data_IF_210946253014
#
_entry.id   IF_210946253014
#
_cell.length_a   1.000
_cell.length_b   1.000
_cell.length_c   1.000
_cell.angle_alpha   90.00
_cell.angle_beta   90.00
_cell.angle_gamma   90.00
#
_symmetry.space_group_name_H-M   'P 1'
#
loop_
_entity.id
_entity.type
_entity.pdbx_description
1 polymer ?
#
# COMPACT_ATOMS: atom_id res chain seq x y z
N UNK A 1 43.76 5.55 16.01
CA UNK A 1 43.05 5.53 15.14
C UNK A 1 41.43 5.47 15.77
N UNK A 2 40.66 6.69 15.85
CA UNK A 2 39.30 6.43 15.83
C UNK A 2 38.19 5.43 15.68
N UNK A 3 38.13 4.22 16.59
CA UNK A 3 37.30 3.22 16.23
C UNK A 3 35.59 3.30 16.06
N UNK A 4 35.51 5.03 15.85
CA UNK A 4 33.77 5.22 16.47
C UNK A 4 33.67 5.96 15.25
N UNK A 5 33.75 5.75 14.11
CA UNK A 5 33.11 6.18 12.62
C UNK A 5 31.43 5.65 12.55
N UNK A 6 30.56 5.97 12.67
CA UNK A 6 29.17 5.52 12.52
C UNK A 6 29.39 5.57 11.09
N UNK A 7 29.13 4.53 10.55
CA UNK A 7 28.98 4.12 9.52
C UNK A 7 27.60 4.58 8.86
N UNK A 8 27.24 5.62 7.96
CA UNK A 8 26.01 5.86 7.48
C UNK A 8 25.82 5.68 6.27
N UNK A 9 24.83 5.21 5.55
CA UNK A 9 24.37 4.55 4.15
C UNK A 9 23.20 4.85 3.80
N UNK A 10 22.60 5.64 2.70
CA UNK A 10 21.36 5.87 2.14
C UNK A 10 21.12 5.28 1.02
N UNK A 11 19.72 4.70 1.32
CA UNK A 11 19.16 3.44 0.47
C UNK A 11 17.65 3.84 0.13
N UNK A 12 17.41 3.42 -0.71
CA UNK A 12 16.37 4.24 -1.67
C UNK A 12 15.72 2.69 -1.78
N UNK A 13 13.94 3.43 -1.95
CA UNK A 13 12.93 2.03 -2.41
C UNK A 13 12.09 2.83 -3.21
N UNK A 14 11.75 2.55 -4.70
CA UNK A 14 10.90 2.91 -5.57
C UNK A 14 9.51 1.82 -5.08
N UNK A 15 8.55 2.38 -4.92
CA UNK A 15 7.58 1.66 -5.59
C UNK A 15 6.25 2.33 -6.59
N UNK A 16 6.26 1.48 -7.11
CA UNK A 16 4.91 1.86 -8.79
C UNK A 16 3.52 1.10 -8.27
N UNK A 17 2.85 1.61 -7.67
CA UNK A 17 1.80 1.35 -7.55
C UNK A 17 0.74 1.92 -8.83
N UNK A 18 -0.68 1.01 -8.50
CA UNK A 18 -1.43 1.80 -9.77
C UNK A 18 -2.04 3.16 -8.97
N UNK A 19 -2.36 3.86 -8.04
CA UNK A 19 -2.47 5.04 -8.20
C UNK A 19 -1.37 6.21 -7.93
N UNK A 20 -0.16 5.34 -7.33
CA UNK A 20 0.45 6.60 -7.25
C UNK A 20 2.25 5.79 -7.17
N UNK A 21 3.07 6.38 -7.42
CA UNK A 21 4.65 6.27 -7.50
C UNK A 21 5.14 7.19 -6.44
N UNK A 22 5.55 6.16 -5.15
CA UNK A 22 6.60 6.62 -4.47
C UNK A 22 8.27 6.40 -4.10
N UNK A 23 9.10 7.80 -3.93
CA UNK A 23 10.17 7.38 -3.52
C UNK A 23 10.08 7.22 -2.04
N UNK A 24 11.02 6.23 -1.10
CA UNK A 24 11.55 6.72 0.07
C UNK A 24 12.60 6.22 -0.54
N UNK A 25 14.02 7.37 1.38
CA UNK A 25 15.04 7.43 1.19
C UNK A 25 15.28 6.99 2.59
N UNK A 26 15.68 6.44 3.11
CA UNK A 26 16.38 5.93 4.76
C UNK A 26 17.76 6.22 4.79
N UNK A 27 18.26 6.32 6.09
CA UNK A 27 19.27 6.42 6.42
C UNK A 27 19.74 5.14 7.29
N UNK A 28 20.76 4.38 7.18
CA UNK A 28 20.91 3.38 8.19
C UNK A 28 22.19 4.09 8.53
N UNK A 29 22.04 3.81 10.02
CA UNK A 29 23.40 3.97 11.08
C UNK A 29 23.20 2.51 11.48
N UNK A 30 24.55 2.31 12.01
CA UNK A 30 25.25 0.91 12.47
C UNK A 30 26.11 1.59 13.47
N UNK A 31 25.36 1.26 15.01
CA UNK A 31 25.87 2.08 16.15
C UNK A 31 26.31 0.43 17.01
N UNK A 32 26.96 0.02 17.13
CA UNK A 32 27.46 -1.17 18.07
C UNK A 32 26.29 -2.72 18.09
N UNK A 33 26.31 -2.53 16.45
CA UNK A 33 25.47 -4.28 15.94
C UNK A 33 24.17 -3.86 15.77
N UNK A 34 23.90 -2.46 16.16
CA UNK A 34 22.20 -2.78 15.43
C UNK A 34 22.33 -1.13 14.81
N UNK A 35 21.53 -1.70 13.56
CA UNK A 35 20.88 -0.98 12.60
C UNK A 35 19.54 -0.07 13.09
N UNK A 36 19.85 1.36 12.88
CA UNK A 36 19.29 1.72 13.37
C UNK A 36 18.46 3.32 11.69
N UNK A 37 17.22 2.66 11.42
CA UNK A 37 16.53 3.77 10.59
C UNK A 37 15.86 5.02 10.47
N UNK A 38 16.45 5.89 9.80
CA UNK A 38 15.94 6.96 9.66
C UNK A 38 15.15 7.48 8.54
N UNK A 39 14.14 7.81 8.42
CA UNK A 39 13.67 8.46 7.27
C UNK A 39 14.17 9.69 6.82
N UNK A 40 14.91 9.91 5.82
CA UNK A 40 14.95 11.01 5.16
C UNK A 40 14.45 11.76 3.87
N UNK A 41 14.10 11.04 3.21
CA UNK A 41 12.59 11.53 2.45
C UNK A 41 11.84 10.56 1.79
N UNK A 42 10.60 11.26 1.81
CA UNK A 42 9.75 10.64 0.97
C UNK A 42 9.11 11.42 0.04
N UNK A 43 9.00 10.92 -1.18
CA UNK A 43 8.20 11.61 -2.26
C UNK A 43 6.69 10.39 -2.80
N UNK A 44 5.26 10.90 -2.90
CA UNK A 44 4.60 10.84 -3.46
C UNK A 44 4.01 11.04 -4.84
N UNK A 45 3.94 10.33 -5.84
CA UNK A 45 3.83 11.42 -6.90
C UNK A 45 2.78 10.85 -7.31
N UNK A 46 0.94 10.79 -7.86
CA UNK A 46 0.02 10.54 -8.16
C UNK A 46 -0.39 10.33 -9.97
N UNK A 47 1.06 9.15 -10.75
CA UNK A 47 0.21 8.62 -11.91
C UNK A 47 -0.65 8.48 -12.29
N UNK A 48 -1.47 7.63 -11.70
CA UNK A 48 -2.64 7.29 -11.93
C UNK A 48 -2.86 6.21 -13.18
N UNK A 49 -1.68 5.22 -12.89
CA UNK A 49 -1.07 4.12 -14.06
C UNK A 49 -2.32 3.30 -14.09
N UNK A 50 -3.06 2.61 -13.34
CA UNK A 50 -4.30 2.00 -13.16
C UNK A 50 -5.33 2.42 -13.85
N UNK A 51 -6.37 3.90 -13.93
CA UNK A 51 -6.80 4.27 -14.42
C UNK A 51 -6.57 4.33 -15.78
N UNK A 52 -5.58 3.85 -16.87
CA UNK A 52 -5.49 3.77 -18.20
C UNK A 52 -5.47 2.11 -18.23
N UNK A 53 -4.72 1.45 -17.24
CA UNK A 53 -4.34 0.17 -17.59
C UNK A 53 -5.93 -0.52 -17.08
N UNK A 54 -6.89 -0.08 -16.45
CA UNK A 54 -7.74 -1.42 -16.17
C UNK A 54 -9.35 -0.76 -16.46
N UNK A 55 -8.90 0.57 -17.46
CA UNK A 55 -9.88 0.67 -18.74
C UNK A 55 -9.84 0.10 -20.35
N UNK A 56 -8.55 0.58 -20.46
CA UNK A 56 -8.00 -0.32 -22.00
C UNK A 56 -6.58 -0.68 -21.84
N UNK A 57 -7.00 -1.43 -20.93
CA UNK A 57 -5.47 -2.83 -20.89
C UNK A 57 -3.99 -2.13 -21.04
N UNK A 58 -3.39 -1.10 -21.03
CA UNK A 58 -2.21 0.07 -21.22
C UNK A 58 -1.80 0.68 -20.38
N UNK A 59 -0.57 1.34 -21.12
CA UNK A 59 -0.05 3.01 -20.22
C UNK A 59 -0.36 3.60 -21.08
N UNK A 60 -0.87 4.60 -21.11
CA UNK A 60 -1.14 6.06 -22.41
C UNK A 60 0.25 6.29 -22.46
N UNK A 61 0.71 6.47 -23.29
CA UNK A 61 2.04 7.60 -24.13
C UNK A 61 2.41 8.91 -23.24
N UNK A 62 1.41 9.45 -23.03
CA UNK A 62 1.43 11.09 -21.83
C UNK A 62 2.40 10.40 -20.23
N UNK A 63 1.03 9.13 -19.92
CA UNK A 63 1.73 8.34 -18.21
C UNK A 63 3.12 7.75 -18.76
N UNK A 64 3.47 7.12 -19.75
CA UNK A 64 4.95 6.77 -19.91
C UNK A 64 6.04 7.93 -20.12
N UNK A 65 5.82 9.13 -20.69
CA UNK A 65 6.14 10.09 -21.01
C UNK A 65 6.50 10.82 -19.38
N UNK A 66 5.91 11.07 -18.82
CA UNK A 66 5.50 11.48 -17.17
C UNK A 66 6.10 10.53 -16.36
N UNK A 67 6.23 8.94 -16.68
CA UNK A 67 6.94 7.88 -15.54
C UNK A 67 8.26 8.06 -15.85
N UNK A 68 8.28 8.00 -17.43
CA UNK A 68 10.25 8.43 -17.44
C UNK A 68 10.78 9.57 -17.08
N UNK A 69 10.25 10.98 -16.75
CA UNK A 69 10.24 11.88 -16.06
C UNK A 69 10.60 12.15 -15.06
N UNK A 70 9.81 11.10 -14.34
CA UNK A 70 10.06 10.81 -12.59
C UNK A 70 10.61 10.01 -12.24
N UNK A 71 11.15 9.03 -13.36
CA UNK A 71 12.41 8.27 -12.88
C UNK A 71 13.53 8.92 -13.09
N UNK A 72 13.98 9.84 -14.11
CA UNK A 72 15.14 10.80 -13.97
C UNK A 72 15.32 11.66 -12.54
N UNK A 73 13.84 12.07 -12.30
CA UNK A 73 13.75 13.27 -11.17
C UNK A 73 14.07 12.81 -9.98
N UNK A 74 13.72 10.87 -9.81
CA UNK A 74 14.22 10.33 -8.88
C UNK A 74 15.53 10.01 -8.38
N UNK A 75 16.30 9.75 -9.96
CA UNK A 75 17.58 9.29 -10.12
C UNK A 75 18.75 10.44 -9.44
N UNK A 76 18.16 11.68 -10.15
CA UNK A 76 18.78 13.12 -9.23
C UNK A 76 18.94 13.33 -7.87
N UNK A 77 17.45 12.88 -7.46
CA UNK A 77 16.90 12.74 -5.96
C UNK A 77 17.93 11.68 -5.22
N UNK A 78 18.61 10.34 -5.73
CA UNK A 78 19.11 9.45 -4.94
C UNK A 78 20.93 9.95 -5.10
N UNK A 79 20.97 10.59 -6.37
CA UNK A 79 22.64 11.20 -6.62
C UNK A 79 22.36 12.12 -5.32
N UNK A 80 21.56 13.19 -5.26
CA UNK A 80 22.02 14.02 -4.16
C UNK A 80 22.35 14.00 -2.86
N UNK A 81 21.22 12.53 -2.42
CA UNK A 81 20.86 11.88 -1.21
C UNK A 81 22.65 10.67 -1.08
N UNK A 82 23.17 10.82 -2.34
CA UNK A 82 24.41 10.05 -2.44
C UNK A 82 23.75 8.48 -2.15
N UNK A 83 22.67 7.59 -2.37
CA UNK A 83 22.39 6.46 -2.05
C UNK A 83 23.29 5.44 -2.59
N UNK A 84 23.43 4.55 -2.09
CA UNK A 84 24.12 3.68 -2.43
C UNK A 84 23.17 2.58 -3.07
N UNK A 85 22.13 1.83 -2.66
CA UNK A 85 21.64 1.09 -3.21
C UNK A 85 20.21 1.69 -3.24
N UNK A 86 18.99 1.19 -4.25
CA UNK A 86 17.97 0.83 -4.44
C UNK A 86 16.91 -0.07 -5.26
N UNK A 87 16.17 -0.44 -4.41
CA UNK A 87 14.79 -1.20 -5.43
C UNK A 87 13.91 -0.68 -5.62
N UNK A 88 13.45 -0.64 -7.11
CA UNK A 88 12.47 -0.89 -7.65
C UNK A 88 11.40 -1.55 -8.04
N UNK A 89 10.10 -1.71 -7.40
CA UNK A 89 9.02 -2.76 -7.76
C UNK A 89 7.99 -1.96 -8.37
N UNK A 90 7.15 -2.53 -8.91
CA UNK A 90 6.31 -2.21 -9.84
C UNK A 90 5.34 -3.88 -9.86
N UNK A 91 3.82 -3.17 -9.22
CA UNK A 91 2.91 -3.58 -9.26
C UNK A 91 1.74 -4.12 -9.68
N UNK A 92 0.46 -4.26 -9.12
CA UNK A 92 -0.90 -4.56 -10.21
C UNK A 92 -0.78 -3.97 -11.83
N UNK A 93 -0.91 -2.39 -11.49
CA UNK A 93 -1.17 -1.67 -12.96
C UNK A 93 0.18 -2.39 -13.70
N UNK A 94 1.35 -2.19 -13.35
CA UNK A 94 2.28 -2.22 -13.96
C UNK A 94 2.75 -3.70 -15.08
N UNK A 95 1.94 -4.68 -14.08
CA UNK A 95 1.89 -6.02 -14.07
C UNK A 95 0.96 -6.55 -15.24
N UNK A 96 -0.37 -5.97 -15.03
CA UNK A 96 -1.75 -6.25 -16.28
C UNK A 96 -1.47 -5.07 -17.15
N UNK A 97 -0.65 -4.34 -17.32
CA UNK A 97 -0.17 -3.33 -18.58
C UNK A 97 0.09 -3.76 -19.75
N UNK A 98 -0.32 -4.10 -21.30
CA UNK A 98 0.46 -4.99 -22.39
C UNK A 98 1.50 -4.33 -22.37
N UNK A 99 1.87 -3.35 -22.33
CA UNK A 99 3.09 -2.54 -22.58
C UNK A 99 4.10 -2.15 -21.13
N UNK A 100 3.70 -2.84 -20.21
CA UNK A 100 4.84 -3.01 -18.89
C UNK A 100 5.94 -3.14 -18.99
N UNK A 101 6.41 -4.05 -19.90
CA UNK A 101 7.60 -4.73 -19.59
C UNK A 101 8.53 -3.72 -20.90
N UNK A 102 7.67 -3.05 -21.94
CA UNK A 102 8.86 -2.51 -22.92
C UNK A 102 8.68 -1.25 -22.03
N UNK A 103 8.39 -0.22 -21.47
CA UNK A 103 8.40 0.71 -20.70
C UNK A 103 9.28 0.68 -19.39
N UNK A 104 9.54 -0.34 -18.78
CA UNK A 104 10.48 -0.79 -17.63
C UNK A 104 11.96 -1.07 -18.63
N UNK A 105 12.17 -1.45 -20.05
CA UNK A 105 13.07 -1.50 -20.76
C UNK A 105 13.59 0.38 -20.76
N UNK A 106 12.81 0.51 -21.49
CA UNK A 106 12.84 2.32 -21.43
C UNK A 106 13.34 2.79 -20.53
N UNK A 107 12.22 2.49 -19.27
CA UNK A 107 13.19 3.55 -18.04
C UNK A 107 14.57 3.28 -17.79
N UNK A 108 14.93 1.91 -17.91
CA UNK A 108 16.24 1.83 -17.38
C UNK A 108 17.42 1.75 -18.54
N UNK A 109 16.82 1.97 -19.80
CA UNK A 109 17.96 2.41 -20.84
C UNK A 109 18.16 3.89 -20.95
N UNK A 110 17.12 4.46 -20.24
CA UNK A 110 17.27 5.95 -20.31
C UNK A 110 17.28 7.09 -19.05
N UNK A 111 17.53 5.62 -17.93
CA UNK A 111 17.31 6.23 -16.15
C UNK A 111 18.33 5.55 -15.95
N UNK A 112 18.87 4.07 -16.07
CA UNK A 112 19.69 3.10 -15.43
C UNK A 112 18.75 2.67 -13.98
N UNK A 113 17.70 2.74 -13.91
CA UNK A 113 16.87 2.68 -12.80
C UNK A 113 16.05 1.24 -13.36
N UNK A 114 16.50 0.20 -12.63
CA UNK A 114 16.43 -1.41 -13.03
C UNK A 114 14.77 -1.26 -12.16
N UNK A 115 13.86 -2.12 -12.22
CA UNK A 115 12.74 -1.83 -11.85
C UNK A 115 12.12 -3.60 -12.25
N UNK A 116 11.59 -4.09 -10.77
CA UNK A 116 10.81 -5.67 -10.50
C UNK A 116 9.72 -5.48 -11.06
N UNK A 117 8.86 -6.38 -12.01
CA UNK A 117 7.80 -6.58 -11.63
C UNK A 117 7.61 -7.64 -10.59
N UNK A 118 6.42 -7.35 -9.66
CA UNK A 118 6.76 -8.51 -8.37
C UNK A 118 4.84 -8.88 -8.36
N UNK A 119 4.80 -10.24 -8.32
CA UNK A 119 3.64 -10.68 -8.22
C UNK A 119 2.81 -10.45 -6.64
N UNK A 120 1.51 -10.46 -6.63
CA UNK A 120 1.10 -10.16 -5.19
C UNK A 120 1.05 -11.41 -4.26
N UNK A 121 1.81 -12.33 -4.32
CA UNK A 121 2.24 -12.86 -3.23
C UNK A 121 3.76 -12.53 -2.47
N UNK A 122 4.74 -11.78 -3.89
CA UNK A 122 6.06 -11.51 -3.11
C UNK A 122 5.71 -10.02 -2.77
N UNK A 123 4.50 -9.23 -3.38
CA UNK A 123 3.96 -7.97 -2.71
C UNK A 123 3.46 -8.10 -1.20
N UNK A 124 2.75 -8.95 -1.04
CA UNK A 124 1.91 -9.50 0.40
C UNK A 124 3.53 -9.93 1.35
N UNK A 125 4.10 -10.82 0.80
CA UNK A 125 5.24 -11.14 1.62
C UNK A 125 6.42 -9.61 1.88
N UNK A 126 6.50 -8.75 1.04
CA UNK A 126 7.27 -8.05 1.33
C UNK A 126 6.60 -6.76 2.76
N UNK A 127 5.30 -7.24 2.80
CA UNK A 127 4.37 -5.81 3.69
C UNK A 127 4.54 -7.05 5.13
N UNK A 128 4.19 -8.07 4.98
CA UNK A 128 4.25 -8.89 6.03
C UNK A 128 6.07 -8.78 6.89
N UNK A 129 7.18 -9.06 5.73
CA UNK A 129 8.26 -8.70 6.73
C UNK A 129 8.59 -7.33 7.16
N UNK A 130 7.92 -6.00 6.66
CA UNK A 130 7.70 -5.23 7.59
C UNK A 130 6.99 -4.86 8.52
N UNK A 131 5.78 -5.26 8.97
CA UNK A 131 4.97 -5.69 10.18
C UNK A 131 5.50 -6.61 11.09
N UNK A 132 5.92 -7.57 10.87
CA UNK A 132 6.43 -8.76 12.00
C UNK A 132 7.53 -8.26 13.19
N UNK A 133 8.23 -6.92 12.52
CA UNK A 133 9.71 -6.90 12.98
C UNK A 133 8.73 -5.60 14.41
N UNK A 134 7.91 -5.30 14.11
CA UNK A 134 6.83 -4.12 15.17
C UNK A 134 5.98 -5.00 15.79
N UNK A 135 5.99 -5.82 15.86
CA UNK A 135 4.71 -6.66 17.22
C UNK A 135 5.43 -6.53 18.66
N UNK A 136 4.75 -6.35 19.46
CA UNK A 136 4.84 -5.74 20.90
C UNK A 136 4.13 -7.54 20.94
N UNK A 137 2.96 -7.96 20.74
CA UNK A 137 2.46 -8.84 21.21
C UNK A 137 2.38 -10.21 20.03
N UNK A 138 2.96 -11.36 19.97
CA UNK A 138 2.29 -12.58 18.93
C UNK A 138 1.32 -13.33 19.27
N UNK A 139 0.43 -12.83 20.44
CA UNK A 139 -0.18 -14.11 20.65
C UNK A 139 -1.63 -13.56 20.02
N UNK A 140 -2.07 -14.94 19.87
CA UNK A 140 -3.33 -14.37 19.19
C UNK A 140 -3.30 -14.52 17.38
N UNK A 141 -4.73 -13.88 16.72
CA UNK A 141 -4.46 -13.78 15.30
C UNK A 141 -4.60 -12.75 14.79
N UNK A 142 -4.13 -12.28 14.11
CA UNK A 142 -4.16 -10.98 13.53
C UNK A 142 -3.61 -10.94 11.72
N UNK A 143 -4.94 -10.11 11.51
CA UNK A 143 -5.10 -9.77 9.92
C UNK A 143 -4.28 -8.63 9.42
N UNK A 144 -3.25 -8.74 9.07
CA UNK A 144 -2.98 -7.59 8.06
C UNK A 144 -3.57 -7.47 6.73
N UNK A 145 -4.13 -6.42 6.82
CA UNK A 145 -4.77 -5.61 5.27
C UNK A 145 -3.96 -4.66 4.71
N UNK A 146 -3.81 -4.81 3.72
CA UNK A 146 -2.68 -3.56 2.63
C UNK A 146 -4.14 -3.60 1.35
N UNK A 147 -4.31 -2.25 0.92
CA UNK A 147 -5.76 -1.91 0.05
C UNK A 147 -4.99 -0.71 -0.95
N UNK A 148 -4.71 -1.78 -1.71
CA UNK A 148 -3.74 -0.79 -2.54
C UNK A 148 -4.83 -0.23 -4.07
N UNK A 149 -4.29 0.20 -5.09
CA UNK A 149 -4.72 0.72 -5.93
C UNK A 149 -5.74 -0.34 -6.97
N UNK A 150 -4.66 -1.26 -7.23
CA UNK A 150 -5.52 -2.69 -7.55
C UNK A 150 -5.22 -3.84 -7.40
N UNK A 151 -5.04 -3.90 -6.04
CA UNK A 151 -5.17 -5.20 -5.56
C UNK A 151 -5.31 -5.12 -3.87
N UNK A 152 -6.07 -5.64 -3.23
CA UNK A 152 -5.44 -5.96 -1.92
C UNK A 152 -5.15 -7.59 -1.16
N UNK A 153 -3.70 -6.81 -0.26
CA UNK A 153 -2.69 -7.77 0.11
C UNK A 153 -3.60 -7.99 1.46
N UNK A 154 -3.66 -9.53 1.93
CA UNK A 154 -3.81 -9.99 3.20
C UNK A 154 -3.36 -11.25 4.02
N UNK A 155 -2.69 -11.05 4.85
CA UNK A 155 -1.74 -11.52 5.41
C UNK A 155 -2.43 -12.49 6.64
N UNK A 156 -2.56 -13.42 7.49
CA UNK A 156 -2.77 -14.02 8.46
C UNK A 156 -1.59 -14.50 9.20
N UNK A 157 -1.47 -14.11 10.55
CA UNK A 157 -0.66 -14.68 11.61
C UNK A 157 -1.63 -15.30 12.61
N UNK A 158 -1.05 -16.30 13.44
CA UNK A 158 -1.50 -17.22 14.40
C UNK A 158 -0.38 -17.44 14.99
N UNK A 159 -0.31 -17.44 16.44
CA UNK A 159 0.65 -17.31 17.48
C UNK A 159 1.92 -16.83 17.00
N UNK A 160 2.10 -16.12 16.35
CA UNK A 160 3.23 -15.11 15.70
C UNK A 160 3.92 -15.78 14.61
N UNK A 161 3.16 -16.58 13.71
CA UNK A 161 3.52 -17.71 12.92
C UNK A 161 2.55 -17.40 11.58
N UNK A 162 3.05 -17.01 10.32
CA UNK A 162 2.39 -16.65 9.06
C UNK A 162 1.57 -18.07 8.77
N UNK A 163 0.47 -17.78 8.75
CA UNK A 163 -0.71 -18.89 8.27
C UNK A 163 -0.45 -18.76 6.89
N UNK A 164 -1.32 -18.01 6.39
CA UNK A 164 -1.49 -17.13 5.02
C UNK A 164 -1.02 -15.89 4.28
N UNK A 165 -0.54 -16.13 3.18
CA UNK A 165 -0.61 -14.66 2.50
C UNK A 165 -1.77 -14.43 0.92
N UNK A 166 -1.84 -14.12 0.81
CA UNK A 166 -2.55 -13.77 -0.31
C UNK A 166 -2.91 -12.29 -1.08
N UNK A 167 -2.84 -12.39 -2.66
CA UNK A 167 -3.39 -11.31 -3.15
C UNK A 167 -4.73 -11.34 -3.55
N UNK A 168 -5.06 -9.95 -3.51
CA UNK A 168 -6.84 -10.11 -4.62
C UNK A 168 -6.67 -9.14 -5.60
N UNK A 169 -7.25 -9.40 -6.70
CA UNK A 169 -6.81 -8.49 -8.01
C UNK A 169 -8.66 -7.14 -7.64
N UNK A 170 -8.58 -6.65 -6.37
CA UNK A 170 -9.58 -6.24 -5.95
C UNK A 170 -8.72 -4.60 -5.29
N UNK A 171 -8.60 -3.66 -5.99
CA UNK A 171 -8.41 -2.70 -5.50
C UNK A 171 -9.08 -1.15 -5.50
N UNK A 172 -8.86 -0.09 -4.96
CA UNK A 172 -9.35 1.37 -5.32
C UNK A 172 -9.73 1.77 -6.14
N UNK A 173 -8.46 1.98 -7.76
CA UNK A 173 -8.34 2.37 -8.72
C UNK A 173 -9.75 1.48 -9.61
N UNK A 174 -9.22 -0.03 -9.27
CA UNK A 174 -10.21 -1.34 -10.05
C UNK A 174 -11.54 -1.12 -10.13
N UNK A 175 -11.89 -0.78 -8.63
CA UNK A 175 -13.08 -0.56 -8.34
C UNK A 175 -13.94 0.13 -9.56
N UNK A 176 -13.22 1.21 -9.02
CA UNK A 176 -13.26 2.82 -9.77
C UNK A 176 -13.46 2.81 -11.28
N UNK A 177 -13.05 2.27 -12.07
CA UNK A 177 -12.86 1.59 -13.15
C UNK A 177 -14.06 0.44 -13.68
N UNK A 178 -14.72 0.02 -12.41
CA UNK A 178 -15.68 -1.79 -12.85
C UNK A 178 -15.21 -2.32 -13.64
N UNK A 179 -13.60 -2.83 -13.33
CA UNK A 179 -12.28 -3.82 -13.39
C UNK A 179 -12.10 -4.51 -12.68
N UNK A 180 -12.78 -5.12 -11.43
CA UNK A 180 -13.05 -6.06 -10.44
C UNK A 180 -13.82 -6.59 -10.71
N UNK A 181 -13.34 -8.35 -11.18
CA UNK A 181 -14.64 -9.24 -11.22
C UNK A 181 -14.90 -10.05 -10.18
N UNK A 182 -16.55 -10.30 -10.50
CA UNK A 182 -17.25 -10.40 -9.33
C UNK A 182 -16.61 -12.07 -9.14
N UNK A 183 -15.94 -12.84 -10.04
CA UNK A 183 -15.48 -14.41 -8.98
C UNK A 183 -13.69 -13.78 -7.99
N UNK A 184 -13.57 -12.70 -8.21
CA UNK A 184 -12.20 -12.30 -7.45
C UNK A 184 -13.08 -11.69 -5.76
N UNK A 185 -14.15 -11.14 -5.82
CA UNK A 185 -14.72 -10.73 -4.83
C UNK A 185 -15.43 -12.19 -4.03
N UNK A 186 -16.04 -13.08 -5.15
CA UNK A 186 -16.32 -14.84 -4.53
C UNK A 186 -15.14 -15.12 -3.67
N UNK A 187 -13.90 -15.41 -4.24
CA UNK A 187 -12.69 -15.63 -3.93
C UNK A 187 -12.84 -15.03 -2.61
N UNK A 188 -12.55 -14.14 -2.43
CA UNK A 188 -12.28 -13.05 -1.23
C UNK A 188 -12.94 -13.60 -0.18
N UNK A 189 -14.64 -13.40 -0.54
CA UNK A 189 -15.77 -13.45 0.51
C UNK A 189 -15.54 -15.55 0.96
N UNK A 190 -15.40 -16.51 0.20
CA UNK A 190 -14.90 -17.31 0.69
C UNK A 190 -13.87 -17.72 1.46
N UNK A 191 -12.72 -17.25 0.67
CA UNK A 191 -11.23 -17.47 1.45
C UNK A 191 -11.22 -16.67 2.79
N UNK A 192 -12.25 -15.69 3.04
CA UNK A 192 -12.07 -14.94 4.59
C UNK A 192 -13.66 -15.57 5.47
N UNK A 193 -14.49 -16.75 4.77
CA UNK A 193 -15.27 -17.22 5.67
C UNK A 193 -14.92 -18.57 6.16
N UNK A 194 -13.66 -18.65 5.35
CA UNK A 194 -13.26 -19.99 5.89
C UNK A 194 -11.68 -19.73 7.04
N UNK A 195 -11.22 -19.06 6.85
CA UNK A 195 -10.54 -18.38 7.80
C UNK A 195 -10.92 -17.64 9.39
N UNK A 196 -11.99 -17.35 8.99
CA UNK A 196 -12.91 -16.99 9.95
C UNK A 196 -12.91 -17.86 10.85
N UNK A 197 -13.68 -19.40 10.29
CA UNK A 197 -14.20 -20.08 11.05
C UNK A 197 -13.05 -21.30 11.80
N UNK A 198 -11.45 -20.65 10.85
CA UNK A 198 -10.39 -21.26 11.39
C UNK A 198 -9.74 -20.57 12.18
N UNK A 199 -9.62 -19.51 12.81
CA UNK A 199 -8.83 -18.60 13.32
C UNK A 199 -9.99 -17.92 14.19
N UNK A 200 -10.92 -18.06 14.96
CA UNK A 200 -11.59 -16.71 15.55
C UNK A 200 -11.40 -15.78 16.11
N UNK A 201 -11.79 -14.46 16.52
CA UNK A 201 -11.30 -13.70 17.08
C UNK A 201 -10.08 -13.09 16.61
N UNK A 202 -10.00 -13.07 15.23
CA UNK A 202 -9.07 -12.42 14.59
C UNK A 202 -8.78 -10.94 14.56
N UNK A 203 -7.30 -10.08 14.67
CA UNK A 203 -7.61 -8.70 15.17
C UNK A 203 -7.11 -8.26 13.75
N UNK A 204 -8.02 -6.83 13.13
CA UNK A 204 -7.50 -6.84 11.76
C UNK A 204 -6.37 -5.34 12.27
N UNK A 205 -5.07 -5.61 11.55
CA UNK A 205 -4.07 -4.29 11.54
C UNK A 205 -4.46 -3.50 9.79
N UNK A 206 -4.92 -2.94 9.31
CA UNK A 206 -4.80 -2.26 8.54
C UNK A 206 -3.72 -1.66 8.22
N UNK A 207 -3.11 -1.28 7.07
CA UNK A 207 -2.09 -0.80 6.17
C UNK A 207 -2.26 -0.27 5.06
N UNK A 208 -1.33 0.95 5.02
CA UNK A 208 -1.25 1.43 3.74
C UNK A 208 -2.01 3.02 3.88
N UNK A 209 -1.87 3.80 2.83
CA UNK A 209 -1.95 5.37 2.86
C UNK A 209 -3.74 5.60 2.79
N UNK A 210 -4.86 4.66 2.58
CA UNK A 210 -5.82 4.75 2.29
C UNK A 210 -6.98 4.48 3.99
N UNK A 211 -6.22 3.64 4.52
CA UNK A 211 -6.41 3.30 6.30
C UNK A 211 -6.48 4.45 6.87
N UNK A 212 -4.77 4.74 6.53
CA UNK A 212 -4.45 5.87 7.80
C UNK A 212 -5.26 7.70 6.97
N UNK A 213 -5.76 6.92 6.29
CA UNK A 213 -6.61 8.86 6.15
C UNK A 213 -7.78 8.47 6.57
N UNK A 214 -8.25 7.35 6.53
CA UNK A 214 -9.92 7.21 7.32
C UNK A 214 -9.66 7.37 8.75
N UNK A 215 -8.88 6.73 9.37
CA UNK A 215 -8.56 6.56 10.80
C UNK A 215 -7.91 8.77 10.78
N UNK A 216 -7.40 8.67 10.44
CA UNK A 216 -7.32 10.09 10.44
C UNK A 216 -8.61 11.07 10.59
N UNK A 217 -9.57 10.66 9.88
CA UNK A 217 -10.77 11.73 9.61
C UNK A 217 -11.89 10.84 10.56
N UNK A 218 -11.32 9.94 11.36
CA UNK A 218 -12.64 9.41 11.92
C UNK A 218 -12.68 10.39 13.26
N UNK A 219 -13.82 10.83 13.86
CA UNK A 219 -14.00 11.48 14.71
C UNK A 219 -13.37 10.87 15.95
N UNK A 220 -14.09 9.28 16.50
CA UNK A 220 -13.77 8.88 17.44
C UNK A 220 -13.34 7.74 17.07
N UNK A 221 -12.06 7.81 17.56
CA UNK A 221 -10.47 6.88 17.35
C UNK A 221 -10.09 6.73 18.28
N UNK A 222 -9.41 5.59 19.27
CA UNK A 222 -8.66 5.42 20.23
C UNK A 222 -7.38 5.86 19.87
N UNK A 223 -6.70 6.85 20.11
CA UNK A 223 -4.94 7.65 19.39
C UNK A 223 -3.88 6.79 19.93
N UNK A 224 -4.50 6.39 21.76
CA UNK A 224 -3.20 5.47 22.46
C UNK A 224 -3.21 4.15 21.76
N UNK A 225 -4.46 3.10 21.25
CA UNK A 225 -4.10 2.38 21.53
C UNK A 225 -3.62 1.99 19.64
N UNK A 226 -4.01 3.14 18.65
CA UNK A 226 -4.24 3.32 17.60
C UNK A 226 -5.56 2.50 16.80
N UNK A 227 -6.51 2.19 17.79
CA UNK A 227 -7.16 1.83 17.02
C UNK A 227 -8.70 2.28 16.20
N UNK A 228 -9.48 1.83 15.72
CA UNK A 228 -11.13 2.47 15.57
C UNK A 228 -12.21 0.91 15.22
N UNK A 229 -13.15 1.60 15.85
CA UNK A 229 -14.05 0.43 15.89
C UNK A 229 -14.51 0.48 14.29
N UNK A 230 -15.30 -0.44 14.09
CA UNK A 230 -15.56 -0.60 12.75
C UNK A 230 -16.67 -0.15 12.72
N UNK A 231 -17.79 0.35 13.35
CA UNK A 231 -19.32 1.27 13.57
C UNK A 231 -18.73 2.24 13.55
N UNK A 232 -17.36 2.97 13.48
CA UNK A 232 -17.15 4.38 13.43
C UNK A 232 -16.78 4.50 11.54
N UNK A 233 -15.67 3.66 11.40
CA UNK A 233 -15.59 2.90 10.04
C UNK A 233 -16.56 3.09 9.06
N UNK A 234 -18.05 2.38 9.57
CA UNK A 234 -19.23 2.55 8.66
C UNK A 234 -19.58 3.65 8.94
N UNK A 235 -19.80 4.60 9.78
CA UNK A 235 -20.29 6.23 10.02
C UNK A 235 -19.76 6.90 9.45
N UNK A 236 -18.65 7.28 8.69
CA UNK A 236 -17.44 7.93 8.23
C UNK A 236 -17.69 7.48 6.80
N UNK A 237 -17.79 5.75 6.54
CA UNK A 237 -17.99 5.85 4.67
C UNK A 237 -18.98 6.45 4.26
N UNK A 238 -20.03 6.18 5.11
CA UNK A 238 -21.91 6.24 4.62
C UNK A 238 -21.74 7.97 4.90
N UNK A 239 -21.16 8.85 5.50
CA UNK A 239 -20.83 10.55 5.22
C UNK A 239 -20.31 10.78 4.06
N UNK A 240 -19.13 9.83 3.78
CA UNK A 240 -18.17 10.14 2.87
C UNK A 240 -19.30 9.82 1.38
N UNK A 241 -19.70 8.89 1.25
CA UNK A 241 -20.75 8.05 0.51
C UNK A 241 -21.46 9.51 -0.16
N UNK A 242 -22.22 9.82 0.98
CA UNK A 242 -23.09 10.68 0.65
C UNK A 242 -22.89 12.11 -0.28
N UNK A 243 -21.51 12.51 -0.23
CA UNK A 243 -20.55 13.61 -0.85
C UNK A 243 -20.21 13.60 -1.86
N UNK A 244 -20.05 14.51 -2.62
CA UNK A 244 -19.87 14.35 -3.82
C UNK A 244 -17.84 14.71 -4.03
N UNK A 245 -17.57 14.79 -4.94
CA UNK A 245 -16.05 14.36 -5.13
C UNK A 245 -15.28 16.17 -4.61
N UNK A 246 -16.07 16.70 -5.08
CA UNK A 246 -15.73 18.44 -4.13
C UNK A 246 -15.91 18.61 -2.91
N UNK A 247 -17.16 17.91 -2.47
CA UNK A 247 -17.24 18.06 -1.08
C UNK A 247 -16.17 17.13 -0.48
N UNK A 248 -16.08 16.01 -0.64
CA UNK A 248 -14.69 15.63 -0.17
C UNK A 248 -13.63 15.98 0.28
N UNK A 249 -13.22 17.06 -0.84
CA UNK A 249 -12.04 17.60 -1.46
C UNK A 249 -11.92 19.15 -0.09
N UNK A 250 -12.84 19.68 0.15
CA UNK A 250 -13.39 20.80 0.81
C UNK A 250 -13.39 20.59 1.97
N UNK A 251 -14.48 19.84 2.72
CA UNK A 251 -14.72 19.31 3.89
C UNK A 251 -13.41 18.63 4.66
N UNK A 252 -12.80 17.66 3.80
CA UNK A 252 -11.61 16.73 4.57
C UNK A 252 -10.34 17.44 3.93
N UNK A 253 -10.14 18.24 3.18
CA UNK A 253 -8.42 18.77 3.16
C UNK A 253 -8.03 17.81 1.84
N UNK A 254 -8.95 16.78 1.17
CA UNK A 254 -8.61 15.62 0.52
C UNK A 254 -8.26 16.46 -0.87
N UNK A 255 -7.13 15.46 -1.61
CA UNK A 255 -6.76 16.05 -2.66
C UNK A 255 -7.38 14.77 -3.83
N UNK A 256 -7.59 15.32 -4.61
CA UNK A 256 -8.22 14.48 -5.84
C UNK A 256 -8.02 12.91 -5.96
N UNK A 257 -6.95 12.98 -5.88
CA UNK A 257 -6.31 11.42 -5.73
C UNK A 257 -6.32 10.28 -4.72
N UNK A 258 -6.91 11.04 -3.65
CA UNK A 258 -7.53 10.57 -2.62
C UNK A 258 -9.10 10.73 -2.29
N UNK A 259 -9.54 11.57 -2.58
CA UNK A 259 -10.98 11.94 -2.67
C UNK A 259 -11.76 10.95 -3.59
N UNK A 260 -11.08 10.26 -4.31
CA UNK A 260 -12.01 9.69 -5.07
C UNK A 260 -11.68 7.59 -4.76
N UNK A 261 -10.69 7.35 -3.98
CA UNK A 261 -10.32 6.30 -3.97
C UNK A 261 -10.29 6.03 -2.15
N UNK A 262 -11.18 7.01 -1.65
CA UNK A 262 -11.29 6.78 -0.59
C UNK A 262 -12.84 5.63 -0.07
N UNK A 263 -13.53 5.94 -0.83
CA UNK A 263 -15.12 5.35 -0.98
C UNK A 263 -14.49 4.00 -1.19
N UNK A 264 -14.09 3.31 -2.35
CA UNK A 264 -13.70 2.10 -2.16
C UNK A 264 -13.11 1.56 -1.33
N UNK A 265 -12.25 2.38 -1.08
CA UNK A 265 -11.13 2.16 0.37
C UNK A 265 -11.95 1.53 1.07
N UNK A 266 -12.82 2.03 2.12
CA UNK A 266 -13.71 1.60 3.04
C UNK A 266 -14.60 0.74 2.75
N UNK A 267 -15.32 0.53 1.87
CA UNK A 267 -16.17 -0.68 1.31
C UNK A 267 -15.25 -1.95 1.63
N UNK A 268 -14.13 -1.90 0.78
CA UNK A 268 -12.89 -3.45 0.86
C UNK A 268 -12.84 -3.23 2.83
N UNK A 269 -12.35 -2.55 3.31
CA UNK A 269 -12.38 -2.82 4.51
C UNK A 269 -13.18 -3.02 5.70
N UNK A 270 -14.39 -2.46 5.24
CA UNK A 270 -15.78 -3.19 5.75
C UNK A 270 -16.10 -3.96 5.15
N UNK A 271 -16.09 -4.99 4.09
CA UNK A 271 -16.04 -6.08 3.65
C UNK A 271 -15.37 -6.65 4.31
N UNK A 272 -14.39 -6.84 4.50
CA UNK A 272 -13.28 -7.73 5.51
C UNK A 272 -13.51 -7.72 6.77
N UNK A 273 -13.44 -6.26 7.34
CA UNK A 273 -14.17 -6.74 8.64
C UNK A 273 -15.82 -7.04 9.24
N UNK A 274 -16.32 -7.39 8.57
CA UNK A 274 -18.10 -7.83 8.62
C UNK A 274 -17.53 -9.28 8.51
N UNK A 275 -16.96 -9.70 7.08
CA UNK A 275 -16.58 -10.92 7.08
C UNK A 275 -15.92 -11.84 8.20
N UNK A 276 -14.77 -11.56 8.92
CA UNK A 276 -14.11 -11.88 10.02
C UNK A 276 -14.43 -11.98 11.02
N UNK A 277 -15.82 -10.89 11.48
CA UNK A 277 -16.36 -10.02 12.72
C UNK A 277 -15.32 -9.68 13.06
N UNK A 278 -14.68 -8.73 12.77
CA UNK A 278 -13.72 -8.20 13.30
C UNK A 278 -14.58 -6.69 14.32
N UNK A 279 -14.49 -6.22 15.36
CA UNK A 279 -14.84 -4.89 15.86
C UNK A 279 -14.21 -3.86 15.77
N UNK A 280 -12.82 -4.13 15.76
CA UNK A 280 -11.84 -2.86 15.44
C UNK A 280 -10.84 -3.29 14.47
N UNK A 281 -10.47 -1.99 13.67
CA UNK A 281 -8.84 -2.16 13.08
C UNK A 281 -8.26 -1.80 14.16
N UNK A 282 -6.78 -1.81 13.85
CA UNK A 282 -5.61 -1.46 14.21
C UNK A 282 -4.91 -0.90 13.39
N UNK A 283 -4.34 0.79 13.40
CA UNK A 283 -3.79 1.53 12.66
C UNK A 283 -2.65 1.88 12.48
N UNK A 284 -1.63 1.35 13.23
CA UNK A 284 -0.24 1.80 12.89
C UNK A 284 0.59 2.96 12.94
#
# INVERSE_FOLDING_TARGET
>A
MNENETRKTNYAAIDIGSNAVRLLIKEIKEEQGKAHFSKVLMLRVPLRLGFDVFDIGKISEKKEKNMIRLMKAFRHLMKIYDVKHCRACATSAMRDAKNGMDIIKQIEKKTGVHIDIIDGQEEAKIIYNNHVEHMEDQKGNYMYVDVGGGSTEINLLSEGQLVCSRSYNIGTVRMLNNAVKDSEWERLKNDLAELAKSYPQTNIIGSGGNINKLYRLADKKNKKKMTMQVSVLQELHTRLKALSLEERMEQFGMKPDRADVIIPAGEIFLTIANIIGASYIHVP
#
